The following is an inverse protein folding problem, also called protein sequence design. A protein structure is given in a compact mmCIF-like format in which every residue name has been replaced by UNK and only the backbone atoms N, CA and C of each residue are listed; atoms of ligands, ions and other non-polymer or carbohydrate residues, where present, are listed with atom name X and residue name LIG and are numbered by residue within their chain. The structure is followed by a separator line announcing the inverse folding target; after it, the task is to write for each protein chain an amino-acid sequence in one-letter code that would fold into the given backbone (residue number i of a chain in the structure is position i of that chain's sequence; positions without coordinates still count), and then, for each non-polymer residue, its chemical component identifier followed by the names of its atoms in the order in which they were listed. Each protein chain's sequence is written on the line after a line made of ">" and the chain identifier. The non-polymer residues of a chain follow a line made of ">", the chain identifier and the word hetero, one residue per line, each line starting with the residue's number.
data_IF_159192245039
#
_entry.id   IF_159192245039
#
_cell.length_a   1.000
_cell.length_b   1.000
_cell.length_c   1.000
_cell.angle_alpha   90.00
_cell.angle_beta   90.00
_cell.angle_gamma   90.00
#
_symmetry.space_group_name_H-M   'P 1'
#
loop_
_entity.id
_entity.type
_entity.pdbx_description
1 polymer ?
#
# COMPACT_ATOMS: atom_id res chain seq x y z
N UNK A 1 24.08 -4.40 40.26
CA UNK A 1 23.84 -3.53 39.04
C UNK A 1 22.78 -2.32 39.58
N UNK A 2 22.75 -1.43 39.25
CA UNK A 2 22.45 -0.12 39.33
C UNK A 2 21.24 -0.41 38.46
N UNK A 3 20.10 -0.40 38.79
CA UNK A 3 18.66 -0.60 38.73
C UNK A 3 17.86 0.77 38.01
N UNK A 4 18.21 1.16 36.52
CA UNK A 4 17.67 2.14 35.99
C UNK A 4 16.39 1.51 34.91
N UNK A 5 15.48 2.21 34.71
CA UNK A 5 14.31 2.53 33.68
C UNK A 5 14.40 3.71 32.68
N UNK A 6 14.55 3.39 31.60
CA UNK A 6 14.43 4.22 30.34
C UNK A 6 12.58 4.43 29.96
N UNK A 7 12.66 5.76 29.68
CA UNK A 7 11.35 6.27 29.25
C UNK A 7 11.49 7.20 27.57
N UNK A 8 10.63 6.82 26.79
CA UNK A 8 10.62 7.62 25.79
C UNK A 8 9.17 8.24 25.40
N UNK A 9 9.50 9.64 25.14
CA UNK A 9 8.30 9.98 24.91
C UNK A 9 8.00 10.38 23.48
N UNK A 10 7.23 10.44 22.74
CA UNK A 10 7.19 10.37 21.38
C UNK A 10 5.74 11.41 20.99
N UNK A 11 5.80 12.81 20.46
CA UNK A 11 4.40 13.67 20.44
C UNK A 11 4.83 13.27 18.34
N UNK A 12 3.77 12.61 17.74
CA UNK A 12 3.77 12.70 16.31
C UNK A 12 2.51 13.64 15.52
N UNK A 13 2.64 14.75 16.09
CA UNK A 13 0.59 15.44 15.26
C UNK A 13 1.30 15.33 13.55
N UNK A 14 0.24 15.11 13.36
CA UNK A 14 -0.17 14.76 11.34
C UNK A 14 -1.59 15.48 11.38
N UNK A 15 -1.11 16.56 9.83
CA UNK A 15 -2.42 16.72 9.20
C UNK A 15 -2.13 16.66 7.87
N UNK A 16 -3.34 16.32 6.73
CA UNK A 16 -2.91 16.32 5.54
C UNK A 16 -4.84 17.11 4.88
N UNK A 17 -4.34 17.58 3.58
CA UNK A 17 -5.40 17.56 2.88
C UNK A 17 -5.39 16.80 1.65
N UNK A 18 -6.35 16.59 0.91
CA UNK A 18 -6.67 15.71 -0.01
C UNK A 18 -7.64 16.43 -1.40
N UNK A 19 -7.39 16.67 -2.24
CA UNK A 19 -7.94 17.19 -3.68
C UNK A 19 -8.18 15.59 -4.78
N UNK A 20 -9.49 15.29 -5.35
CA UNK A 20 -9.89 14.34 -6.01
C UNK A 20 -10.33 14.57 -7.03
N UNK A 21 -10.68 14.07 -8.44
CA UNK A 21 -11.65 14.31 -9.35
C UNK A 21 -11.37 12.93 -9.99
N UNK A 22 -12.88 12.68 -10.14
CA UNK A 22 -12.82 11.31 -11.08
C UNK A 22 -14.29 11.78 -11.88
N UNK A 23 -14.11 11.67 -13.19
CA UNK A 23 -15.03 11.54 -14.79
C UNK A 23 -15.09 10.15 -15.38
N UNK A 24 -16.38 9.63 -15.76
CA UNK A 24 -16.16 8.52 -16.48
C UNK A 24 -16.77 9.17 -17.95
N UNK A 25 -16.30 8.85 -19.17
CA UNK A 25 -16.94 9.25 -20.57
C UNK A 25 -17.76 8.08 -20.87
N UNK A 26 -18.93 7.68 -20.94
CA UNK A 26 -19.63 6.58 -21.54
C UNK A 26 -19.84 6.41 -23.45
N UNK A 27 -19.95 5.64 -23.39
CA UNK A 27 -19.87 4.80 -25.13
C UNK A 27 -19.11 5.96 -25.80
N UNK A 28 -17.94 5.86 -25.34
CA UNK A 28 -16.29 6.47 -26.06
C UNK A 28 -16.65 5.81 -27.24
N UNK A 29 -16.64 6.18 -28.14
CA UNK A 29 -16.29 6.07 -29.76
C UNK A 29 -17.57 4.80 -29.94
N UNK A 30 -18.14 3.83 -28.98
CA UNK A 30 -18.47 2.96 -29.36
C UNK A 30 -19.33 2.45 -28.16
N UNK A 31 -20.89 2.27 -28.44
CA UNK A 31 -21.50 1.81 -27.20
C UNK A 31 -21.45 0.77 -26.52
N UNK A 32 -20.99 0.83 -25.22
CA UNK A 32 -20.43 -0.43 -24.13
C UNK A 32 -18.99 0.41 -23.86
N UNK A 33 -18.32 0.96 -24.52
CA UNK A 33 -17.15 1.72 -24.26
C UNK A 33 -17.47 2.75 -23.29
N UNK A 34 -16.77 2.47 -22.03
CA UNK A 34 -16.54 4.16 -21.19
C UNK A 34 -15.14 3.80 -20.70
N UNK A 35 -14.86 4.95 -20.59
CA UNK A 35 -13.56 5.51 -19.68
C UNK A 35 -13.42 6.47 -18.60
N UNK A 36 -12.74 6.25 -17.78
CA UNK A 36 -12.55 6.88 -16.90
C UNK A 36 -11.55 7.28 -16.32
N UNK A 37 -11.33 8.71 -16.44
CA UNK A 37 -10.22 8.92 -15.63
C UNK A 37 -10.19 9.62 -14.01
N UNK A 38 -9.16 9.10 -13.09
CA UNK A 38 -9.22 9.97 -11.89
C UNK A 38 -7.66 10.57 -11.24
N UNK A 39 -7.91 11.60 -10.71
CA UNK A 39 -6.67 11.91 -9.83
C UNK A 39 -6.92 12.28 -8.37
N UNK A 40 -5.89 12.38 -7.70
CA UNK A 40 -6.10 12.95 -6.71
C UNK A 40 -4.90 13.19 -6.45
N UNK A 41 -4.59 14.64 -5.75
CA UNK A 41 -3.27 15.23 -4.87
C UNK A 41 -3.50 15.09 -3.35
N UNK A 42 -2.34 14.55 -2.63
CA UNK A 42 -2.11 14.34 -1.53
C UNK A 42 -1.16 15.12 -0.77
N UNK A 43 -1.46 16.05 0.73
CA UNK A 43 -0.12 16.49 0.65
C UNK A 43 -0.41 16.51 2.67
N UNK A 44 0.72 15.80 3.24
CA UNK A 44 0.63 15.53 4.40
C UNK A 44 2.24 16.21 5.21
N UNK A 45 1.34 16.29 6.22
CA UNK A 45 2.64 16.78 7.00
C UNK A 45 2.60 16.20 8.83
N UNK A 46 3.75 15.88 8.66
CA UNK A 46 3.85 15.10 9.90
C UNK A 46 5.05 16.06 10.88
N UNK A 47 4.94 15.85 12.08
CA UNK A 47 6.42 15.99 13.61
C UNK A 47 6.29 15.01 14.08
N UNK A 48 7.91 14.88 14.72
CA UNK A 48 8.11 14.25 16.11
C UNK A 48 8.42 14.46 16.94
N UNK A 49 8.46 15.39 17.97
CA UNK A 49 8.98 15.41 19.03
C UNK A 49 9.52 14.28 20.16
N UNK A 50 10.36 14.17 20.48
CA UNK A 50 11.08 13.18 20.80
C UNK A 50 11.52 13.37 22.01
N UNK A 51 11.76 13.45 23.18
CA UNK A 51 12.07 13.08 24.73
C UNK A 51 12.35 11.66 25.35
N UNK A 52 13.89 11.25 25.20
CA UNK A 52 14.51 10.36 25.95
C UNK A 52 15.18 10.86 27.10
N UNK A 53 14.81 9.70 28.62
CA UNK A 53 14.84 10.23 29.62
C UNK A 53 15.59 8.73 30.09
N UNK A 54 16.33 8.88 31.41
CA UNK A 54 17.06 7.89 32.06
C UNK A 54 16.64 7.84 33.27
N UNK A 55 15.53 7.52 34.49
CA UNK A 55 15.26 6.93 35.23
C UNK A 55 15.90 6.12 36.36
N UNK A 56 16.40 6.76 37.32
CA UNK A 56 17.55 5.97 38.53
C UNK A 56 16.55 6.79 39.60
N UNK A 57 17.01 5.86 40.64
CA UNK A 57 16.60 6.26 42.48
C UNK A 57 17.04 7.89 42.69
N UNK A 58 18.36 8.10 42.10
CA UNK A 58 18.06 9.63 41.98
C UNK A 58 17.38 10.77 41.28
N UNK A 59 16.53 10.16 40.44
CA UNK A 59 15.62 11.48 39.29
C UNK A 59 16.07 10.86 38.48
N UNK A 60 15.27 11.86 37.23
CA UNK A 60 15.19 11.54 35.74
C UNK A 60 16.24 12.57 35.30
N UNK A 61 16.69 11.83 34.02
CA UNK A 61 18.15 12.46 33.18
C UNK A 61 17.62 12.74 31.84
N UNK A 62 17.61 13.81 31.00
CA UNK A 62 17.55 13.63 29.49
C UNK A 62 18.32 13.31 29.16
N UNK A 63 18.55 12.08 28.37
CA UNK A 63 19.50 12.08 27.67
C UNK A 63 19.47 12.71 26.11
N UNK A 64 18.40 12.64 25.49
CA UNK A 64 18.09 12.33 24.10
C UNK A 64 17.00 13.57 23.94
N UNK A 65 17.38 15.11 22.74
CA UNK A 65 15.94 15.33 22.43
C UNK A 65 16.29 15.67 21.10
N UNK A 66 14.96 15.71 20.13
CA UNK A 66 15.41 15.84 18.77
C UNK A 66 13.73 16.19 18.52
N UNK A 67 13.33 17.42 17.85
CA UNK A 67 12.49 17.60 16.83
C UNK A 67 12.62 17.01 14.98
N UNK A 68 11.42 17.07 14.48
CA UNK A 68 11.59 16.48 13.35
C UNK A 68 10.50 16.75 12.53
N UNK A 69 10.66 17.38 11.27
CA UNK A 69 9.45 17.85 10.18
C UNK A 69 9.26 17.07 9.06
N UNK A 70 8.35 16.50 8.67
CA UNK A 70 8.42 15.86 7.13
C UNK A 70 7.44 16.30 6.42
N UNK A 71 7.30 16.68 4.96
CA UNK A 71 6.08 16.90 4.28
C UNK A 71 5.83 15.98 3.28
N UNK A 72 5.00 15.94 2.79
CA UNK A 72 4.69 14.96 1.61
C UNK A 72 3.67 15.31 0.65
N UNK A 73 4.02 15.13 -0.24
CA UNK A 73 2.88 15.25 -1.47
C UNK A 73 3.12 14.40 -2.61
N UNK A 74 1.77 13.84 -3.16
CA UNK A 74 1.89 12.51 -4.02
C UNK A 74 0.67 13.36 -4.71
N UNK A 75 0.75 12.92 -6.40
CA UNK A 75 -0.23 12.60 -7.50
C UNK A 75 -0.50 11.50 -7.38
N UNK A 76 -1.53 10.79 -7.69
CA UNK A 76 -2.15 9.39 -7.78
C UNK A 76 -3.36 9.04 -8.97
N UNK A 77 -2.85 9.67 -9.77
CA UNK A 77 -3.73 8.84 -11.45
C UNK A 77 -4.15 7.52 -11.46
N UNK A 78 -5.77 7.75 -11.78
CA UNK A 78 -6.34 6.45 -12.33
C UNK A 78 -6.99 6.74 -13.61
N UNK A 79 -6.46 5.30 -14.73
CA UNK A 79 -7.14 5.29 -15.69
C UNK A 79 -8.02 3.70 -15.91
N UNK A 80 -8.92 3.79 -15.87
CA UNK A 80 -9.83 2.60 -16.40
C UNK A 80 -10.42 2.96 -17.38
N UNK A 81 -10.44 1.29 -18.55
CA UNK A 81 -11.60 1.16 -20.05
C UNK A 81 -11.93 0.23 -19.34
N UNK A 82 -13.42 -0.16 -19.55
CA UNK A 82 -14.77 -1.03 -19.83
C UNK A 82 -15.38 -0.85 -20.98
N UNK A 83 -15.80 -2.37 -20.95
CA UNK A 83 -16.16 -2.42 -22.45
C UNK A 83 -17.75 -3.46 -22.19
N UNK A 84 -18.67 -2.97 -22.08
CA UNK A 84 -20.07 -3.64 -21.61
C UNK A 84 -20.79 -4.29 -22.91
N UNK A 85 -20.53 -5.75 -23.00
CA UNK A 85 -21.14 -6.43 -24.38
C UNK A 85 -22.54 -6.30 -24.46
N UNK A 86 -23.10 -5.97 -25.67
CA UNK A 86 -24.63 -6.02 -25.65
C UNK A 86 -25.39 -6.97 -25.26
N UNK A 87 -24.94 -8.42 -25.34
CA UNK A 87 -25.36 -9.83 -24.89
C UNK A 87 -25.46 -9.52 -23.51
N UNK A 88 -24.02 -9.59 -22.78
CA UNK A 88 -23.99 -9.82 -21.42
C UNK A 88 -22.63 -9.61 -20.92
N UNK A 89 -22.01 -9.17 -19.67
CA UNK A 89 -21.14 -9.40 -19.52
C UNK A 89 -20.10 -8.25 -19.94
N UNK A 90 -18.47 -7.78 -19.12
CA UNK A 90 -17.93 -6.78 -19.66
C UNK A 90 -16.55 -7.63 -19.74
N UNK A 91 -15.42 -6.75 -20.36
CA UNK A 91 -14.09 -6.40 -20.01
C UNK A 91 -13.56 -4.91 -19.47
N UNK A 92 -12.50 -5.07 -18.42
CA UNK A 92 -11.99 -4.22 -18.39
C UNK A 92 -10.46 -4.38 -18.09
N UNK A 93 -9.88 -2.72 -18.52
CA UNK A 93 -8.52 -2.76 -17.65
C UNK A 93 -7.93 -1.40 -17.26
N UNK A 94 -7.58 -1.57 -15.93
CA UNK A 94 -6.73 -0.33 -15.24
C UNK A 94 -5.64 -0.82 -14.85
N UNK A 95 -5.46 1.11 -15.14
CA UNK A 95 -3.96 1.21 -14.71
C UNK A 95 -4.04 2.41 -13.37
N UNK A 96 -3.74 2.44 -12.02
CA UNK A 96 -4.00 3.09 -10.95
C UNK A 96 -2.45 3.15 -10.06
N UNK A 97 -2.02 4.68 -9.57
CA UNK A 97 -1.49 4.98 -8.73
C UNK A 97 -1.09 4.62 -7.30
N UNK A 98 -0.70 3.85 -6.39
CA UNK A 98 -0.92 4.12 -5.24
C UNK A 98 0.16 4.57 -4.49
N UNK A 99 -0.24 5.21 -3.07
CA UNK A 99 1.12 5.37 -2.37
C UNK A 99 0.57 4.93 -0.72
N UNK A 100 2.03 5.00 -0.55
CA UNK A 100 2.08 5.01 1.49
C UNK A 100 2.49 6.44 1.53
N UNK A 101 2.28 6.94 2.67
CA UNK A 101 2.85 8.14 3.28
C UNK A 101 4.60 7.30 3.97
N UNK A 102 5.53 8.44 4.08
CA UNK A 102 6.72 8.10 5.13
C UNK A 102 6.10 8.46 6.34
N UNK A 103 7.10 8.24 7.17
CA UNK A 103 7.42 8.62 8.67
C UNK A 103 8.51 8.53 9.22
N UNK A 104 8.21 8.32 10.74
CA UNK A 104 9.52 8.19 11.64
C UNK A 104 9.62 7.24 12.24
N UNK A 105 10.93 6.77 12.96
CA UNK A 105 11.03 5.43 13.22
C UNK A 105 11.32 5.80 15.16
N UNK A 106 10.94 4.66 15.80
CA UNK A 106 10.57 4.96 17.31
C UNK A 106 11.88 4.47 17.57
N UNK A 107 12.82 3.46 16.78
CA UNK A 107 13.81 2.91 17.39
C UNK A 107 14.42 2.46 15.81
N UNK A 108 16.09 3.01 15.69
CA UNK A 108 16.85 2.41 14.43
C UNK A 108 18.64 2.58 14.94
N UNK A 109 18.80 1.87 14.25
CA UNK A 109 20.78 1.76 14.03
C UNK A 109 21.62 3.00 13.98
N UNK A 110 20.84 3.14 13.25
CA UNK A 110 21.49 4.67 11.94
C UNK A 110 20.75 5.30 12.36
N UNK A 111 21.21 7.42 12.38
CA UNK A 111 20.22 8.71 12.00
C UNK A 111 19.82 8.57 10.64
N UNK A 112 20.26 7.62 9.63
CA UNK A 112 19.89 8.00 8.31
C UNK A 112 18.45 7.28 8.54
N UNK A 113 18.20 5.69 9.47
CA UNK A 113 17.17 5.39 9.25
C UNK A 113 16.15 5.42 9.95
N UNK A 114 15.97 6.99 10.77
CA UNK A 114 15.20 7.62 11.45
C UNK A 114 13.93 7.55 10.89
N UNK A 115 13.95 8.07 9.67
CA UNK A 115 12.98 8.92 8.86
C UNK A 115 12.79 7.19 7.55
N UNK A 116 11.75 7.37 7.34
CA UNK A 116 11.65 6.66 6.08
C UNK A 116 10.69 7.34 5.12
N UNK A 117 10.94 6.94 3.73
CA UNK A 117 10.44 8.13 2.97
C UNK A 117 9.11 7.04 2.15
N UNK A 118 8.01 7.99 1.41
CA UNK A 118 6.87 7.58 1.20
C UNK A 118 6.81 6.10 -0.15
N UNK A 119 6.51 5.34 0.13
CA UNK A 119 6.16 3.86 -0.99
C UNK A 119 5.29 4.53 -1.64
N UNK A 120 5.83 3.79 -3.66
CA UNK A 120 4.43 4.17 -4.61
C UNK A 120 4.54 2.78 -4.95
N UNK A 121 3.44 2.39 -5.66
CA UNK A 121 2.99 1.38 -6.66
C UNK A 121 2.27 1.93 -7.91
N UNK A 122 2.53 1.31 -8.64
CA UNK A 122 1.66 1.23 -10.32
C UNK A 122 0.92 -0.06 -10.15
N UNK A 123 -0.63 -0.06 -10.02
CA UNK A 123 -1.09 -1.26 -10.52
C UNK A 123 -1.76 -1.33 -11.75
N UNK A 124 -1.47 -2.64 -12.56
CA UNK A 124 -1.92 -2.69 -13.69
C UNK A 124 -3.09 -3.84 -13.52
N UNK A 125 -4.25 -3.84 -13.88
CA UNK A 125 -5.37 -5.11 -14.17
C UNK A 125 -5.93 -5.37 -15.30
N UNK A 126 -6.23 -6.33 -15.68
CA UNK A 126 -6.99 -6.98 -16.99
C UNK A 126 -8.00 -8.20 -16.40
N UNK A 127 -9.50 -7.60 -16.85
CA UNK A 127 -10.57 -8.76 -15.99
C UNK A 127 -11.53 -8.83 -16.87
N UNK A 128 -12.07 -9.80 -16.76
CA UNK A 128 -13.50 -10.27 -17.48
C UNK A 128 -14.27 -10.46 -16.43
N UNK A 129 -15.86 -9.95 -16.93
CA UNK A 129 -16.86 -10.12 -16.51
C UNK A 129 -18.19 -11.52 -16.36
N UNK A 130 -18.05 -11.97 -16.76
CA UNK A 130 -19.06 -12.78 -17.20
C UNK A 130 -20.58 -13.94 -16.42
N UNK A 131 -21.83 -13.53 -16.59
CA UNK A 131 -22.85 -14.12 -16.55
C UNK A 131 -23.18 -15.31 -17.60
N UNK A 132 -23.41 -16.61 -17.19
CA UNK A 132 -23.80 -17.73 -18.00
C UNK A 132 -24.62 -18.40 -17.05
N UNK A 133 -25.76 -19.07 -17.80
CA UNK A 133 -26.44 -20.16 -17.24
C UNK A 133 -27.76 -19.10 -17.09
N UNK A 134 -28.29 -18.36 -17.95
CA UNK A 134 -29.19 -16.95 -17.59
C UNK A 134 -29.23 -17.00 -16.16
N UNK A 135 -27.72 -16.15 -15.69
CA UNK A 135 -27.54 -15.76 -14.76
C UNK A 135 -27.43 -16.35 -13.38
N UNK A 136 -27.45 -17.89 -13.63
CA UNK A 136 -27.13 -18.28 -12.41
C UNK A 136 -25.96 -19.05 -12.07
N UNK A 137 -24.55 -18.51 -13.02
CA UNK A 137 -23.24 -18.61 -12.54
C UNK A 137 -22.75 -17.23 -13.63
N UNK A 138 -22.07 -16.72 -12.07
CA UNK A 138 -21.33 -15.35 -12.63
C UNK A 138 -19.88 -16.14 -12.82
N UNK A 139 -18.89 -15.90 -13.43
CA UNK A 139 -17.69 -16.24 -13.49
C UNK A 139 -17.04 -14.66 -13.28
N UNK A 140 -15.78 -14.51 -12.75
CA UNK A 140 -15.06 -13.26 -12.93
C UNK A 140 -13.42 -13.79 -12.87
N UNK A 141 -12.80 -12.79 -13.84
CA UNK A 141 -11.13 -12.98 -14.04
C UNK A 141 -11.08 -12.18 -13.98
N UNK A 142 -9.53 -11.90 -13.26
CA UNK A 142 -8.60 -10.34 -12.69
C UNK A 142 -6.87 -11.26 -13.10
N UNK A 143 -6.60 -10.71 -13.86
CA UNK A 143 -4.83 -10.66 -14.09
C UNK A 143 -4.53 -8.92 -13.33
N UNK A 144 -3.35 -9.17 -12.62
CA UNK A 144 -2.86 -7.98 -12.28
C UNK A 144 -1.80 -8.18 -12.03
N UNK A 145 -0.66 -6.95 -12.09
CA UNK A 145 1.20 -6.74 -12.08
C UNK A 145 0.86 -5.33 -11.35
N UNK A 146 1.27 -5.28 -9.81
CA UNK A 146 1.61 -4.46 -9.22
C UNK A 146 3.59 -4.15 -9.19
N UNK A 147 3.69 -2.88 -9.46
CA UNK A 147 5.40 -2.38 -9.27
C UNK A 147 5.45 -1.94 -8.34
N UNK A 148 6.24 -2.26 -7.31
CA UNK A 148 6.49 -1.11 -6.35
C UNK A 148 7.93 -0.63 -5.79
N UNK A 149 7.77 1.03 -5.88
CA UNK A 149 9.14 1.76 -5.66
C UNK A 149 9.33 1.89 -4.36
N UNK A 150 10.40 1.98 -3.41
CA UNK A 150 10.92 2.20 -1.90
C UNK A 150 10.07 1.56 -0.96
N UNK A 151 9.50 0.13 -1.61
CA UNK A 151 8.54 -0.71 -0.16
C UNK A 151 8.85 -0.65 0.87
N UNK A 152 8.24 0.18 2.20
CA UNK A 152 8.69 -0.09 3.34
C UNK A 152 8.64 -1.33 3.87
N UNK A 153 9.69 -2.14 4.39
CA UNK A 153 9.99 -3.44 5.23
C UNK A 153 10.80 -2.98 6.48
N UNK A 154 9.92 -4.20 7.07
CA UNK A 154 10.22 -3.96 8.64
C UNK A 154 11.86 -5.01 8.79
N UNK A 155 12.75 -4.06 9.23
CA UNK A 155 14.24 -4.85 9.84
C UNK A 155 14.44 -4.90 11.05
N UNK A 156 14.92 -5.50 11.63
CA UNK A 156 15.18 -6.28 12.86
C UNK A 156 16.47 -5.66 13.26
N UNK A 157 16.09 -4.63 14.46
CA UNK A 157 17.63 -3.78 15.19
C UNK A 157 18.58 -4.72 15.17
N UNK A 158 20.34 -4.33 15.28
CA UNK A 158 21.48 -5.06 15.46
C UNK A 158 21.71 -5.51 16.60
N UNK A 159 20.73 -5.13 17.58
CA UNK A 159 20.27 -5.60 19.09
C UNK A 159 19.64 -6.97 18.85
N UNK A 160 18.88 -7.01 18.83
CA UNK A 160 17.46 -7.86 18.09
C UNK A 160 16.43 -7.89 19.02
N UNK A 161 16.23 -6.40 19.13
CA UNK A 161 15.52 -6.07 20.65
C UNK A 161 14.29 -4.78 19.98
N UNK A 162 14.04 -5.22 18.84
CA UNK A 162 12.92 -4.52 17.80
C UNK A 162 13.43 -4.18 16.67
N UNK A 163 12.23 -3.32 16.11
CA UNK A 163 12.44 -3.36 14.71
C UNK A 163 11.79 -1.76 14.37
N UNK A 164 12.81 -1.46 13.09
CA UNK A 164 12.56 -0.79 12.29
C UNK A 164 11.72 -0.74 10.93
N UNK A 165 10.84 0.87 10.13
CA UNK A 165 11.15 0.54 8.62
C UNK A 165 12.23 1.18 8.08
N UNK A 166 12.08 0.26 6.89
CA UNK A 166 13.29 0.35 6.14
C UNK A 166 12.99 0.58 4.39
N UNK A 167 13.38 1.85 3.79
CA UNK A 167 12.56 1.72 2.22
C UNK A 167 13.33 0.25 1.52
N UNK A 168 12.86 -0.55 1.17
CA UNK A 168 13.50 -1.69 0.03
C UNK A 168 13.69 -1.40 -1.32
N UNK A 169 14.38 -1.41 -1.76
CA UNK A 169 14.14 -0.85 -3.57
C UNK A 169 13.05 -1.05 -4.18
N UNK A 170 13.03 -2.28 -5.09
CA UNK A 170 12.01 -2.01 -5.79
C UNK A 170 11.33 -3.41 -5.61
N UNK A 171 10.54 -3.81 -5.55
CA UNK A 171 9.60 -5.35 -5.84
C UNK A 171 8.51 -5.63 -6.44
N UNK A 172 7.72 -6.47 -7.11
CA UNK A 172 7.55 -6.52 -8.33
C UNK A 172 5.89 -7.68 -8.03
N UNK A 173 4.98 -7.48 -8.06
CA UNK A 173 3.77 -8.60 -7.40
C UNK A 173 2.69 -8.98 -8.89
N UNK A 174 2.90 -10.10 -8.97
CA UNK A 174 1.63 -10.56 -10.31
C UNK A 174 1.20 -11.93 -10.06
N UNK A 175 0.05 -11.71 -10.30
CA UNK A 175 -0.79 -12.82 -10.48
C UNK A 175 -2.41 -12.89 -11.15
N UNK A 176 -2.78 -13.89 -10.89
CA UNK A 176 -4.68 -14.00 -10.79
C UNK A 176 -5.30 -14.33 -10.14
N UNK A 177 -6.68 -13.71 -10.72
CA UNK A 177 -7.79 -14.67 -9.64
C UNK A 177 -8.66 -14.94 -10.17
N UNK A 178 -9.62 -15.70 -10.03
CA UNK A 178 -10.80 -16.32 -10.46
C UNK A 178 -11.91 -15.90 -9.21
N UNK A 179 -13.08 -15.96 -9.55
CA UNK A 179 -14.36 -16.08 -8.37
C UNK A 179 -15.53 -16.67 -9.88
N UNK A 180 -16.18 -17.81 -8.96
CA UNK A 180 -17.52 -18.23 -9.34
C UNK A 180 -18.44 -18.24 -8.79
N UNK A 181 -19.79 -17.94 -8.63
CA UNK A 181 -20.19 -17.63 -7.93
C UNK A 181 -21.75 -18.12 -8.53
N UNK A 182 -22.28 -19.46 -8.43
CA UNK A 182 -23.87 -19.55 -8.69
C UNK A 182 -24.52 -20.41 -7.96
N UNK A 183 -25.87 -20.09 -8.52
CA UNK A 183 -27.04 -20.53 -7.86
C UNK A 183 -27.97 -22.26 -8.01
N UNK A 184 -26.71 -23.24 -8.17
CA UNK A 184 -26.96 -24.61 -8.87
C UNK A 184 -28.60 -25.14 -8.93
N UNK A 185 -29.17 -24.97 -7.54
CA UNK A 185 -30.36 -25.25 -7.40
C UNK A 185 -31.12 -24.47 -6.87
N UNK A 186 -31.99 -24.56 -7.09
CA UNK A 186 -33.01 -23.26 -5.64
C UNK A 186 -32.73 -23.52 -4.04
N UNK A 187 -32.52 -22.28 -3.47
CA UNK A 187 -32.14 -22.24 -2.15
C UNK A 187 -30.59 -22.92 -1.81
N UNK A 188 -29.53 -23.32 -2.97
CA UNK A 188 -28.16 -23.07 -2.48
C UNK A 188 -27.32 -22.21 -3.38
N UNK A 189 -26.24 -21.56 -2.48
CA UNK A 189 -25.45 -20.70 -3.93
C UNK A 189 -24.08 -21.35 -2.77
N UNK A 190 -22.99 -21.24 -4.24
CA UNK A 190 -21.81 -21.64 -4.05
C UNK A 190 -21.43 -20.52 -4.59
N UNK A 191 -19.87 -20.01 -3.95
CA UNK A 191 -19.02 -19.17 -4.60
C UNK A 191 -17.55 -20.15 -4.41
N UNK A 192 -16.93 -20.08 -5.20
CA UNK A 192 -15.24 -20.50 -5.40
C UNK A 192 -14.67 -19.53 -6.20
N UNK A 193 -13.43 -19.13 -4.80
CA UNK A 193 -12.10 -18.45 -5.07
C UNK A 193 -10.95 -19.39 -5.53
N UNK A 194 -10.34 -18.71 -6.45
CA UNK A 194 -9.24 -19.47 -6.61
C UNK A 194 -7.65 -17.64 -6.77
N UNK A 195 -7.05 -18.21 -6.04
CA UNK A 195 -5.39 -16.76 -6.11
C UNK A 195 -4.46 -17.03 -6.63
N UNK A 196 -3.94 -17.22 -7.28
CA UNK A 196 -2.21 -17.42 -7.17
C UNK A 196 -1.53 -16.11 -7.73
N UNK A 197 -0.16 -15.83 -6.69
CA UNK A 197 0.18 -14.64 -6.74
C UNK A 197 2.01 -14.68 -6.62
N UNK A 198 2.34 -14.51 -7.29
CA UNK A 198 4.00 -14.71 -7.86
C UNK A 198 4.86 -13.29 -7.35
N UNK A 199 5.32 -13.27 -6.32
CA UNK A 199 5.88 -11.70 -5.34
C UNK A 199 7.51 -11.89 -5.41
N UNK A 200 7.98 -10.48 -5.79
CA UNK A 200 9.17 -10.58 -6.25
C UNK A 200 10.27 -9.30 -5.65
N UNK A 201 11.73 -9.47 -4.93
CA UNK A 201 12.07 -8.78 -4.60
C UNK A 201 12.90 -8.02 -6.02
N UNK A 202 13.46 -7.23 -6.72
CA UNK A 202 14.05 -6.82 -7.78
C UNK A 202 15.43 -6.08 -7.56
N UNK A 203 15.41 -5.11 -6.19
CA UNK A 203 16.33 -4.62 -6.17
C UNK A 203 16.64 -4.64 -4.27
N UNK A 204 16.36 -5.39 -3.60
CA UNK A 204 16.58 -5.72 -2.03
C UNK A 204 17.96 -5.73 -1.90
N UNK A 205 18.42 -5.16 -1.01
CA UNK A 205 19.57 -5.42 -0.49
C UNK A 205 19.45 -5.38 1.56
N UNK A 206 20.06 -6.40 1.82
CA UNK A 206 20.01 -7.23 3.28
C UNK A 206 21.58 -7.21 3.73
N UNK A 207 22.31 -5.65 4.56
CA UNK A 207 23.18 -5.07 4.69
C UNK A 207 23.76 -6.47 5.10
N UNK A 208 23.04 -6.84 6.63
CA UNK A 208 23.53 -8.01 7.34
C UNK A 208 24.19 -9.10 6.98
N UNK A 209 23.57 -9.77 5.45
CA UNK A 209 23.93 -10.86 4.87
C UNK A 209 24.80 -11.01 4.01
N UNK A 210 25.55 -9.40 3.57
CA UNK A 210 25.67 -9.27 2.37
C UNK A 210 25.05 -9.70 1.14
N UNK A 211 24.15 -9.79 0.80
CA UNK A 211 23.45 -10.24 -0.41
C UNK A 211 22.45 -9.18 -1.10
#
# INVERSE_FOLDING_TARGET
>A
TKDYATRKLYDTPAYGVAFYHQSTVDNLLTRGLSLTFGIRYDYEHTSNDFLFYKETDGGSEQMDAFDSRLKFSQVTPKIALQYMFPSTGMLYATVTKGYKTGGFNTSFDREEDRTFRPETSWNYEFGAKHPFLDNRLNAEFCFFWIDWKNQQIYQMLATQNGQFLRNAGRSESKGVEVSLQGNPVNGLMVQVNYGFTHATFKDYKDERRGI
#
